data_IF_538818015581
#
_entry.id   IF_538818015581
#
_cell.length_a   1.000
_cell.length_b   1.000
_cell.length_c   1.000
_cell.angle_alpha   90.00
_cell.angle_beta   90.00
_cell.angle_gamma   90.00
#
_symmetry.space_group_name_H-M   'P 1'
#
loop_
_entity.id
_entity.type
_entity.pdbx_description
1 polymer ?
#
# COMPACT_ATOMS: atom_id res chain seq x y z
N UNK A 1 36.24 -3.68 7.00
CA UNK A 1 35.00 -3.72 6.98
C UNK A 1 34.54 -3.86 8.26
N UNK A 2 34.30 -2.21 9.12
CA UNK A 2 33.93 -2.69 10.57
C UNK A 2 32.45 -3.30 10.31
N UNK A 3 31.96 -3.76 10.77
CA UNK A 3 30.64 -4.38 10.86
C UNK A 3 29.84 -3.06 12.00
N UNK A 4 28.95 -2.39 11.30
CA UNK A 4 27.78 -1.42 11.61
C UNK A 4 27.26 -1.67 13.06
N UNK A 5 27.52 -1.09 13.77
CA UNK A 5 27.17 -1.80 15.38
C UNK A 5 25.71 -1.81 15.22
N UNK A 6 25.34 -2.55 15.45
CA UNK A 6 23.07 -3.05 15.69
C UNK A 6 22.95 -2.24 16.84
N UNK A 7 22.06 -0.95 15.91
CA UNK A 7 21.03 -0.12 17.30
C UNK A 7 21.35 -1.37 18.71
N UNK A 8 21.91 -0.97 19.38
CA UNK A 8 21.94 -1.19 21.07
C UNK A 8 20.06 -1.24 21.37
N UNK A 9 19.42 -2.33 22.29
CA UNK A 9 18.58 -1.73 22.62
C UNK A 9 18.65 -1.08 23.82
N UNK A 10 17.44 -0.12 23.42
CA UNK A 10 17.93 1.10 24.69
C UNK A 10 17.82 0.71 26.33
N UNK A 11 18.76 1.06 26.60
CA UNK A 11 18.84 0.75 28.66
C UNK A 11 17.30 0.61 29.21
N UNK A 12 16.66 1.30 29.00
CA UNK A 12 14.93 1.79 29.42
C UNK A 12 14.07 0.50 29.81
N UNK A 13 14.42 -0.63 28.18
CA UNK A 13 14.08 -1.94 28.38
C UNK A 13 14.48 -2.53 28.78
N UNK A 14 15.79 -3.06 29.63
CA UNK A 14 16.27 -3.80 30.01
C UNK A 14 15.38 -4.17 31.71
N UNK A 15 14.93 -5.40 31.54
CA UNK A 15 14.86 -6.22 32.65
C UNK A 15 14.64 -6.00 34.25
N UNK A 16 13.01 -5.24 34.28
CA UNK A 16 12.14 -5.01 35.49
C UNK A 16 11.26 -6.40 34.94
N UNK A 17 10.91 -7.29 36.05
CA UNK A 17 10.10 -8.20 35.97
C UNK A 17 8.63 -7.42 35.51
N UNK A 18 7.85 -7.11 34.78
CA UNK A 18 6.48 -6.77 34.82
C UNK A 18 5.70 -7.83 34.66
N UNK A 19 4.75 -7.22 35.74
CA UNK A 19 3.43 -7.80 36.38
C UNK A 19 1.95 -8.30 35.24
N UNK A 20 1.28 -8.94 34.79
CA UNK A 20 0.12 -9.14 34.05
C UNK A 20 -0.73 -8.46 34.93
N UNK A 21 -1.90 -7.74 34.29
CA UNK A 21 -2.85 -6.78 34.39
C UNK A 21 -3.64 -7.33 35.23
N UNK A 22 -4.01 -7.49 36.80
CA UNK A 22 -5.45 -7.67 37.33
C UNK A 22 -6.06 -7.32 36.33
N UNK A 23 -7.51 -8.07 36.26
CA UNK A 23 -8.45 -7.82 35.55
C UNK A 23 -8.95 -7.27 34.04
N UNK A 24 -8.02 -7.39 33.61
CA UNK A 24 -7.62 -7.16 31.79
C UNK A 24 -8.94 -6.46 31.51
N UNK A 25 -9.84 -7.88 32.06
CA UNK A 25 -11.68 -7.53 30.63
C UNK A 25 -11.98 -6.77 31.59
N UNK A 26 -12.32 -6.41 33.03
CA UNK A 26 -12.95 -5.14 33.34
C UNK A 26 -11.99 -3.61 33.04
N UNK A 27 -11.34 -3.80 33.00
CA UNK A 27 -9.90 -2.39 32.73
C UNK A 27 -10.81 -2.20 31.05
N UNK A 28 -11.19 -2.98 30.57
CA UNK A 28 -11.34 -2.71 29.02
C UNK A 28 -12.96 -2.69 28.84
N UNK A 29 -13.74 -3.02 29.29
CA UNK A 29 -15.14 -2.53 29.70
C UNK A 29 -14.89 -1.23 30.41
N UNK A 30 -14.54 -0.83 31.77
CA UNK A 30 -13.99 0.03 32.11
C UNK A 30 -13.72 1.27 30.81
N UNK A 31 -13.50 1.43 29.84
CA UNK A 31 -12.77 2.15 29.04
C UNK A 31 -13.51 1.89 28.15
N UNK A 32 -14.26 1.07 27.35
CA UNK A 32 -15.29 1.38 26.45
C UNK A 32 -16.53 2.52 26.93
N UNK A 33 -16.76 2.16 28.09
CA UNK A 33 -17.46 2.69 28.78
C UNK A 33 -16.96 4.25 28.92
N UNK A 34 -15.87 5.08 28.96
CA UNK A 34 -15.31 5.79 29.25
C UNK A 34 -15.17 6.51 27.41
N UNK A 35 -15.02 6.09 26.64
CA UNK A 35 -15.37 6.24 25.48
C UNK A 35 -16.64 6.86 24.50
N UNK A 36 -17.57 5.56 24.93
CA UNK A 36 -18.85 5.68 24.54
C UNK A 36 -19.46 7.21 25.32
N UNK A 37 -18.91 7.62 26.69
CA UNK A 37 -19.81 8.48 27.35
C UNK A 37 -18.42 9.78 27.38
N UNK A 38 -17.53 9.62 26.13
CA UNK A 38 -16.90 10.92 26.31
C UNK A 38 -16.28 11.36 27.46
N UNK A 39 -15.98 10.26 28.16
CA UNK A 39 -15.54 10.32 29.59
C UNK A 39 -15.91 10.49 30.78
N UNK A 40 -17.25 10.16 30.66
CA UNK A 40 -18.27 10.80 31.63
C UNK A 40 -18.40 9.47 32.73
N UNK A 41 -18.63 8.42 32.31
CA UNK A 41 -18.99 6.91 33.02
C UNK A 41 -17.55 6.12 32.44
N UNK A 42 -17.48 5.07 33.52
CA UNK A 42 -16.22 3.92 33.43
C UNK A 42 -14.97 4.56 33.73
N UNK A 43 -13.50 4.44 33.21
CA UNK A 43 -12.78 4.81 33.60
C UNK A 43 -11.17 4.43 32.52
N UNK A 44 -10.91 5.39 32.33
CA UNK A 44 -9.89 5.61 30.93
C UNK A 44 -8.51 4.37 31.40
N UNK A 45 -8.49 3.53 30.66
CA UNK A 45 -7.72 2.58 30.98
C UNK A 45 -6.17 2.89 30.99
N UNK A 46 -5.22 2.59 31.81
CA UNK A 46 -3.68 2.66 32.20
C UNK A 46 -3.74 1.05 32.48
N UNK A 47 -2.50 0.65 31.79
CA UNK A 47 -1.46 -0.47 32.04
C UNK A 47 -0.29 -0.20 31.82
N UNK A 48 0.38 0.70 32.23
CA UNK A 48 1.73 1.50 32.10
C UNK A 48 2.40 0.80 33.23
N UNK A 49 3.87 0.24 32.62
CA UNK A 49 4.15 -0.81 33.13
C UNK A 49 4.08 -2.60 33.22
N UNK A 50 2.97 -2.91 32.78
CA UNK A 50 2.62 -3.87 32.28
C UNK A 50 2.90 -5.23 31.62
N UNK A 51 2.88 -6.42 31.91
CA UNK A 51 3.29 -7.50 30.72
C UNK A 51 1.57 -7.61 30.01
N UNK A 52 2.03 -7.19 29.17
CA UNK A 52 0.67 -7.70 27.86
C UNK A 52 1.27 -8.53 26.80
N UNK A 53 2.08 -9.25 27.21
CA UNK A 53 2.74 -9.94 26.52
C UNK A 53 1.95 -11.28 25.84
N UNK A 54 1.92 -11.62 24.35
CA UNK A 54 1.10 -12.77 24.29
C UNK A 54 -0.65 -12.50 24.04
N UNK A 55 -0.82 -11.48 24.44
CA UNK A 55 -2.48 -11.16 24.89
C UNK A 55 -2.75 -10.75 23.79
N UNK A 56 -3.81 -11.66 22.99
CA UNK A 56 -4.90 -10.91 21.91
C UNK A 56 -5.75 -9.74 22.64
N UNK A 57 -5.54 -8.70 21.58
CA UNK A 57 -6.19 -7.22 21.35
C UNK A 57 -7.15 -7.08 20.50
N UNK A 58 -7.30 -7.96 19.31
CA UNK A 58 -7.70 -8.17 18.02
C UNK A 58 -9.08 -7.16 18.22
N UNK A 59 -9.28 -6.07 17.36
CA UNK A 59 -9.97 -5.56 17.26
C UNK A 59 -10.72 -4.41 18.13
N UNK A 60 -10.05 -4.19 19.49
CA UNK A 60 -10.30 -3.57 20.94
C UNK A 60 -10.25 -2.27 20.32
N UNK A 61 -11.03 -1.64 21.15
CA UNK A 61 -10.94 -0.23 20.93
C UNK A 61 -10.48 0.34 22.15
N UNK A 62 -8.59 0.63 22.29
CA UNK A 62 -7.94 0.95 23.07
C UNK A 62 -7.75 2.44 23.31
N UNK A 63 -8.29 3.38 22.76
CA UNK A 63 -8.26 4.65 21.82
C UNK A 63 -7.99 5.28 23.21
N UNK A 64 -6.94 6.33 23.14
CA UNK A 64 -6.08 7.19 24.06
C UNK A 64 -6.19 6.73 25.54
N UNK A 65 -6.11 4.98 25.31
CA UNK A 65 -5.23 4.61 26.44
C UNK A 65 -3.88 4.71 26.94
N UNK A 66 -3.52 4.20 28.24
CA UNK A 66 -2.15 4.68 28.48
C UNK A 66 -1.36 3.68 28.64
N UNK A 67 -0.43 3.22 28.39
CA UNK A 67 0.69 2.06 28.28
C UNK A 67 2.08 2.29 28.26
N UNK A 68 2.01 3.34 28.84
CA UNK A 68 3.98 3.76 28.80
C UNK A 68 5.02 2.53 29.76
N UNK A 69 5.98 2.19 28.33
CA UNK A 69 6.46 1.28 29.21
C UNK A 69 6.00 -0.43 29.48
N UNK A 70 4.76 -0.18 29.19
CA UNK A 70 4.30 -1.88 28.78
C UNK A 70 4.81 -2.70 27.86
N UNK A 71 4.70 -3.71 27.89
CA UNK A 71 5.46 -5.02 26.68
C UNK A 71 4.21 -5.71 26.33
N UNK A 72 3.72 -5.36 24.76
CA UNK A 72 2.95 -6.24 24.00
C UNK A 72 3.64 -6.85 23.09
N UNK A 73 5.07 -7.60 23.43
CA UNK A 73 5.92 -8.48 22.55
C UNK A 73 4.71 -9.77 22.51
N UNK A 74 5.14 -10.14 21.24
CA UNK A 74 4.37 -11.67 20.51
C UNK A 74 2.83 -11.44 20.69
N UNK A 75 1.93 -9.84 21.32
CA UNK A 75 0.76 -9.87 21.34
C UNK A 75 -0.42 -9.72 19.77
N UNK A 76 -1.38 -10.26 20.17
CA UNK A 76 -2.40 -9.71 18.41
C UNK A 76 -2.71 -8.76 18.59
N UNK A 77 -2.54 -7.50 18.21
CA UNK A 77 -2.94 -6.29 18.11
C UNK A 77 -3.43 -6.03 16.48
N UNK A 78 -4.61 -7.08 16.00
CA UNK A 78 -4.77 -7.07 14.75
C UNK A 78 -6.11 -6.15 14.70
N UNK A 79 -5.93 -5.44 13.89
CA UNK A 79 -7.39 -4.47 13.67
C UNK A 79 -7.56 -3.81 14.69
N UNK A 80 -6.46 -3.18 16.30
CA UNK A 80 -7.01 -2.55 17.46
C UNK A 80 -6.84 -1.50 16.94
N UNK A 81 -7.34 0.10 17.92
CA UNK A 81 -7.71 0.97 17.72
C UNK A 81 -6.66 1.45 18.77
N UNK A 82 -5.73 1.60 18.51
CA UNK A 82 -4.56 2.57 19.75
C UNK A 82 -4.82 4.08 19.34
N UNK A 83 -5.40 4.90 18.52
CA UNK A 83 -5.27 6.13 18.33
C UNK A 83 -5.46 7.18 19.37
N UNK A 84 -4.32 8.48 19.28
CA UNK A 84 -4.19 8.92 20.45
C UNK A 84 -3.68 8.51 21.83
N UNK A 85 -3.26 7.33 21.82
CA UNK A 85 -2.84 6.53 22.84
C UNK A 85 -1.23 7.36 23.62
N UNK A 86 -0.88 7.03 24.50
CA UNK A 86 0.55 7.10 24.92
C UNK A 86 1.31 5.32 25.22
N UNK A 87 1.80 5.29 24.47
CA UNK A 87 2.60 4.01 23.87
C UNK A 87 3.80 4.29 24.23
N UNK A 88 4.70 5.37 24.79
CA UNK A 88 6.18 5.53 24.93
C UNK A 88 7.03 4.58 25.24
N UNK A 89 7.96 4.13 24.98
CA UNK A 89 9.15 3.02 25.47
C UNK A 89 7.93 1.74 25.56
N UNK A 90 7.06 1.23 24.67
CA UNK A 90 6.80 -0.03 25.05
C UNK A 90 7.29 -1.03 23.75
N UNK A 91 7.09 -2.05 24.16
CA UNK A 91 8.00 -3.37 23.62
C UNK A 91 6.69 -4.12 22.42
N UNK A 92 6.75 -3.93 21.27
CA UNK A 92 6.08 -4.32 20.20
C UNK A 92 6.63 -5.94 19.51
N UNK A 93 7.87 -6.09 20.08
CA UNK A 93 8.60 -6.95 19.28
C UNK A 93 8.30 -8.48 18.97
N UNK A 94 7.99 -8.69 17.82
CA UNK A 94 7.39 -9.80 17.33
C UNK A 94 5.47 -9.82 17.53
N UNK A 95 4.72 -8.70 17.81
CA UNK A 95 3.06 -8.45 18.13
C UNK A 95 2.87 -8.36 16.23
N UNK A 96 1.52 -8.78 16.45
CA UNK A 96 0.75 -8.60 14.97
C UNK A 96 0.09 -7.17 14.84
N UNK A 97 0.37 -6.55 14.43
CA UNK A 97 -0.31 -5.39 14.03
C UNK A 97 -0.60 -4.90 12.96
N UNK A 98 -1.08 -5.95 12.39
CA UNK A 98 -1.90 -5.96 10.85
C UNK A 98 -3.26 -5.03 11.15
N UNK A 99 -3.02 -3.97 10.33
CA UNK A 99 -3.83 -3.16 10.35
C UNK A 99 -4.89 -2.37 11.66
N UNK A 100 -3.60 -2.34 12.50
CA UNK A 100 -4.06 -1.58 13.46
C UNK A 100 -4.06 -0.16 13.29
N UNK A 101 -4.71 0.60 14.30
CA UNK A 101 -4.90 2.17 14.00
C UNK A 101 -3.54 3.18 15.44
N UNK A 102 -2.68 3.13 14.62
CA UNK A 102 -1.85 3.99 15.63
C UNK A 102 -2.12 5.70 15.35
N UNK A 103 -2.93 6.05 14.84
CA UNK A 103 -3.25 7.51 14.54
C UNK A 103 -2.73 8.32 15.97
N UNK A 104 -1.90 9.45 14.84
CA UNK A 104 -1.51 10.30 16.32
C UNK A 104 -1.09 9.94 18.02
N UNK A 105 -0.83 8.67 17.86
CA UNK A 105 -0.24 7.69 18.81
C UNK A 105 1.46 8.36 19.47
N UNK A 106 1.35 8.23 20.41
CA UNK A 106 2.84 8.70 21.48
C UNK A 106 3.60 7.12 21.13
N UNK A 107 4.63 7.16 20.54
CA UNK A 107 5.12 5.64 20.30
C UNK A 107 6.89 6.35 20.30
N UNK A 108 7.16 6.90 20.97
CA UNK A 108 8.68 7.96 21.38
C UNK A 108 9.24 6.55 21.98
N UNK A 109 10.25 6.27 21.51
CA UNK A 109 11.33 4.95 22.01
C UNK A 109 10.85 4.05 22.17
N UNK A 110 9.62 3.53 21.15
CA UNK A 110 9.02 2.02 21.50
C UNK A 110 9.62 1.12 20.40
N UNK A 111 9.48 0.09 20.70
CA UNK A 111 10.71 -1.17 19.86
C UNK A 111 9.13 -2.19 19.17
N UNK A 112 9.81 -2.24 18.19
CA UNK A 112 9.18 -2.77 16.65
C UNK A 112 9.90 -4.08 16.53
N UNK A 113 10.67 -4.63 16.89
CA UNK A 113 11.80 -5.46 16.69
C UNK A 113 10.68 -7.08 15.74
N UNK A 114 11.26 -6.78 14.46
CA UNK A 114 10.40 -8.36 13.54
C UNK A 114 8.62 -8.15 13.48
N UNK A 115 8.48 -6.84 14.25
CA UNK A 115 7.26 -6.88 13.96
C UNK A 115 5.93 -7.21 12.90
N UNK A 116 5.25 -7.74 12.85
CA UNK A 116 4.38 -7.25 11.50
C UNK A 116 2.78 -6.46 11.57
N UNK A 117 3.49 -4.98 10.67
CA UNK A 117 2.69 -4.12 11.00
C UNK A 117 2.63 -3.77 9.44
N UNK A 118 1.39 -4.42 8.79
CA UNK A 118 1.58 -4.32 7.49
C UNK A 118 -0.10 -3.24 7.40
N UNK A 119 -0.33 -2.67 6.53
CA UNK A 119 -1.26 -1.83 6.47
C UNK A 119 -1.83 -0.76 8.18
N UNK A 120 -0.83 -0.97 8.86
CA UNK A 120 -1.05 0.22 10.06
C UNK A 120 -0.87 1.11 9.79
N UNK A 121 -2.37 2.24 10.35
CA UNK A 121 -2.25 3.36 10.27
C UNK A 121 -1.18 4.35 11.52
N UNK A 122 -0.35 5.16 10.99
CA UNK A 122 0.95 6.05 12.32
C UNK A 122 0.59 6.88 11.68
N UNK A 123 -0.46 7.86 11.09
CA UNK A 123 -0.40 9.37 10.24
C UNK A 123 -0.45 10.04 11.81
N UNK A 124 0.25 11.10 11.30
CA UNK A 124 0.43 12.21 12.73
C UNK A 124 1.18 11.78 14.05
N UNK A 125 1.61 10.24 14.31
CA UNK A 125 2.00 9.71 15.27
C UNK A 125 3.21 10.16 15.40
N UNK A 126 4.20 10.35 16.62
CA UNK A 126 5.38 10.77 17.44
C UNK A 126 6.31 9.65 17.51
N UNK A 127 7.14 9.24 16.46
CA UNK A 127 7.83 7.77 16.54
C UNK A 127 9.41 8.22 17.15
N UNK A 128 9.47 9.29 17.36
CA UNK A 128 10.89 9.94 17.76
C UNK A 128 11.48 8.56 18.03
N UNK A 129 12.96 8.61 18.29
CA UNK A 129 14.17 7.19 18.97
C UNK A 129 13.18 5.61 18.49
N UNK A 130 12.40 5.83 17.89
CA UNK A 130 11.54 4.55 17.87
C UNK A 130 12.63 3.36 16.85
N UNK A 131 12.06 2.11 17.31
CA UNK A 131 13.43 0.93 16.91
C UNK A 131 12.54 -0.34 15.85
N UNK A 132 12.40 0.18 14.01
CA UNK A 132 11.58 -0.09 13.70
C UNK A 132 12.67 -1.33 13.12
N UNK A 133 13.49 -1.78 13.85
CA UNK A 133 14.49 -3.26 13.06
C UNK A 133 13.66 -4.47 12.61
N UNK A 134 13.58 -4.78 11.07
CA UNK A 134 13.01 -6.08 11.09
C UNK A 134 11.60 -6.22 10.40
N UNK A 135 10.92 -4.66 11.09
CA UNK A 135 9.40 -4.77 10.45
C UNK A 135 9.03 -4.90 9.46
N UNK A 136 7.90 -5.44 9.17
CA UNK A 136 6.61 -5.59 8.20
C UNK A 136 5.86 -4.47 7.96
N UNK A 137 6.34 -3.12 7.56
CA UNK A 137 5.52 -1.89 7.31
C UNK A 137 5.06 -2.17 5.76
N UNK A 138 4.60 -2.73 4.92
CA UNK A 138 4.02 -3.11 4.17
C UNK A 138 2.69 -2.19 4.37
N UNK A 139 2.41 -1.53 3.07
CA UNK A 139 1.11 -0.14 3.35
C UNK A 139 0.91 0.66 4.46
N UNK A 140 1.91 0.85 5.21
CA UNK A 140 1.75 1.97 6.71
C UNK A 140 2.02 3.26 6.11
N UNK A 141 1.32 3.33 7.05
CA UNK A 141 0.91 4.95 6.61
C UNK A 141 1.62 6.03 7.41
N UNK A 142 2.88 6.73 7.32
CA UNK A 142 3.10 7.76 8.02
C UNK A 142 2.64 8.90 7.68
N UNK A 143 1.81 9.49 6.97
CA UNK A 143 1.50 10.72 6.57
C UNK A 143 1.40 11.80 7.74
N UNK A 144 2.79 12.67 7.88
CA UNK A 144 3.29 13.70 8.73
C UNK A 144 3.59 13.12 10.10
N UNK A 145 4.01 11.92 9.90
CA UNK A 145 4.56 11.24 11.28
C UNK A 145 5.95 12.00 11.21
N UNK A 146 6.75 11.87 12.95
CA UNK A 146 7.66 12.40 13.33
C UNK A 146 8.75 11.58 14.37
N UNK A 147 9.39 10.94 12.65
CA UNK A 147 10.31 10.16 13.01
C UNK A 147 11.69 9.91 13.00
N UNK A 148 11.77 11.56 14.16
CA UNK A 148 13.46 11.97 14.44
C UNK A 148 13.91 10.89 15.19
N UNK A 149 15.41 10.85 14.36
CA UNK A 149 16.03 9.37 15.03
C UNK A 149 15.55 7.70 14.66
N UNK A 150 14.54 8.18 14.38
CA UNK A 150 13.92 6.19 14.17
C UNK A 150 14.67 5.36 13.27
N UNK A 151 14.77 4.26 13.91
CA UNK A 151 15.63 3.37 13.09
C UNK A 151 14.78 2.44 12.40
N UNK A 152 15.04 2.48 10.79
CA UNK A 152 14.25 1.22 10.02
C UNK A 152 14.97 0.55 9.43
N UNK A 153 15.96 -0.30 9.88
CA UNK A 153 17.15 -1.37 9.69
C UNK A 153 16.29 -2.59 8.94
N UNK A 154 16.50 -2.84 8.09
CA UNK A 154 15.98 -4.30 7.27
C UNK A 154 14.93 -4.24 7.21
N UNK A 155 13.66 -3.48 7.42
CA UNK A 155 12.32 -2.73 7.19
C UNK A 155 11.92 -3.38 5.67
N UNK A 156 10.32 -3.28 5.59
CA UNK A 156 9.86 -3.60 4.50
C UNK A 156 8.86 -2.28 4.53
N UNK A 157 9.09 -1.20 3.64
CA UNK A 157 8.88 -0.14 3.39
C UNK A 157 7.42 0.04 2.22
N UNK A 158 7.58 -1.03 1.53
CA UNK A 158 6.95 -1.38 0.47
C UNK A 158 5.66 -0.87 0.42
N UNK A 159 5.47 0.36 -0.36
CA UNK A 159 3.48 0.55 -0.43
C UNK A 159 3.48 1.87 0.46
N UNK A 160 4.39 2.12 1.32
CA UNK A 160 4.33 2.60 2.57
C UNK A 160 4.58 4.28 2.08
N UNK A 161 3.31 5.24 2.67
CA UNK A 161 3.31 6.55 2.55
C UNK A 161 4.10 7.16 3.90
N UNK A 162 4.99 8.13 3.41
CA UNK A 162 5.61 9.33 4.26
C UNK A 162 5.42 10.77 3.82
N UNK A 163 4.19 10.40 2.90
CA UNK A 163 4.02 12.34 2.67
C UNK A 163 3.58 13.56 4.09
N UNK A 164 4.91 14.50 3.92
CA UNK A 164 5.02 15.07 4.88
C UNK A 164 5.46 14.79 6.27
N UNK A 165 6.17 13.63 5.95
CA UNK A 165 6.55 12.85 7.30
C UNK A 165 8.01 13.30 7.70
N UNK A 166 8.66 13.80 9.06
CA UNK A 166 9.39 14.30 9.44
C UNK A 166 10.68 13.47 9.40
N UNK A 167 11.67 12.89 8.77
CA UNK A 167 12.69 11.81 8.82
C UNK A 167 13.96 12.85 9.07
N UNK A 168 14.25 13.65 10.15
CA UNK A 168 15.67 13.94 10.61
C UNK A 168 16.22 13.26 11.52
N UNK A 169 17.32 12.73 11.18
CA UNK A 169 18.50 11.61 11.79
C UNK A 169 17.76 10.35 11.49
N UNK A 170 16.95 10.38 10.66
CA UNK A 170 16.37 8.78 10.73
C UNK A 170 17.19 7.87 9.87
N UNK A 171 17.51 6.57 10.52
CA UNK A 171 18.49 5.55 10.29
C UNK A 171 17.75 4.76 9.41
N UNK A 172 18.51 4.54 8.15
CA UNK A 172 18.17 3.41 7.25
C UNK A 172 19.40 2.65 6.75
N UNK A 173 19.27 1.28 6.92
CA UNK A 173 20.31 0.40 6.47
C UNK A 173 19.52 -1.43 5.98
N UNK A 174 19.78 -1.47 4.66
CA UNK A 174 18.76 -2.53 3.98
C UNK A 174 17.40 -2.05 4.21
N UNK A 175 17.16 -1.10 4.25
CA UNK A 175 15.46 -1.00 3.57
C UNK A 175 15.31 -0.73 2.77
N UNK A 176 13.85 -1.36 2.49
CA UNK A 176 13.38 -1.55 0.95
C UNK A 176 12.04 -0.67 0.81
N UNK A 177 11.93 -0.04 0.06
CA UNK A 177 11.71 1.62 -0.23
C UNK A 177 10.61 1.09 -1.94
N UNK A 178 9.98 -0.15 -2.03
CA UNK A 178 8.92 -0.35 -3.13
C UNK A 178 7.76 0.52 -3.25
N UNK A 179 7.61 1.18 -4.09
CA UNK A 179 6.39 2.03 -4.61
C UNK A 179 5.83 2.53 -3.29
N UNK A 180 6.61 3.29 -2.84
CA UNK A 180 7.28 4.00 -1.96
C UNK A 180 6.52 5.47 -2.14
N UNK A 181 5.53 6.25 -1.22
CA UNK A 181 5.52 7.87 -1.57
C UNK A 181 6.18 8.27 -0.44
N UNK A 182 7.49 9.34 -0.90
CA UNK A 182 8.21 9.86 0.04
C UNK A 182 8.24 11.65 -0.70
N UNK A 183 7.07 11.80 -1.29
CA UNK A 183 6.44 13.37 -1.24
C UNK A 183 6.20 14.41 0.23
N UNK A 184 7.01 15.28 -0.29
CA UNK A 184 7.14 16.78 0.62
C UNK A 184 7.91 15.98 2.17
N UNK A 185 8.88 14.92 2.18
CA UNK A 185 9.62 14.44 3.33
C UNK A 185 9.80 15.61 3.80
N UNK A 186 9.73 16.22 5.19
CA UNK A 186 10.32 17.28 5.31
C UNK A 186 11.84 17.20 5.87
N UNK A 187 12.77 18.23 5.58
CA UNK A 187 13.84 18.46 6.22
C UNK A 187 15.26 17.39 6.21
N UNK A 188 14.76 16.41 5.00
CA UNK A 188 15.74 15.65 4.31
C UNK A 188 17.71 15.10 4.79
N UNK A 189 18.10 16.75 4.99
CA UNK A 189 19.64 17.04 4.90
C UNK A 189 19.80 16.38 6.00
N UNK A 190 19.40 15.04 6.54
CA UNK A 190 20.45 14.82 7.86
C UNK A 190 19.47 13.54 8.02
N UNK A 191 19.20 12.58 7.18
CA UNK A 191 18.68 10.83 7.18
C UNK A 191 20.06 10.59 7.00
N UNK A 192 20.26 9.47 7.50
CA UNK A 192 21.70 8.68 8.07
C UNK A 192 21.49 7.44 6.98
N UNK A 193 22.21 7.23 6.05
CA UNK A 193 22.08 5.52 5.34
C UNK A 193 23.57 5.35 6.30
N UNK A 194 23.40 3.92 6.80
CA UNK A 194 24.74 2.81 7.13
C UNK A 194 24.92 1.87 6.23
N UNK A 195 24.08 1.53 4.79
CA UNK A 195 24.21 0.55 3.86
C UNK A 195 22.94 1.05 2.94
N UNK A 196 23.12 0.35 1.58
CA UNK A 196 22.19 0.00 0.46
C UNK A 196 20.56 0.13 1.03
N UNK A 197 20.13 0.88 0.61
CA UNK A 197 18.62 0.28 0.51
C UNK A 197 18.17 0.53 -0.98
N UNK A 198 16.84 -0.86 -0.87
CA UNK A 198 16.42 -0.98 -2.29
C UNK A 198 15.24 0.19 -2.95
N UNK A 199 15.24 0.35 -3.69
CA UNK A 199 14.58 1.72 -4.54
C UNK A 199 13.81 0.88 -5.93
N UNK A 200 12.99 1.53 -6.24
CA UNK A 200 12.47 0.76 -7.21
C UNK A 200 11.59 1.96 -8.11
N UNK A 201 11.41 2.31 -9.69
CA UNK A 201 11.22 3.46 -10.49
C UNK A 201 10.15 3.68 -9.93
N UNK A 202 8.91 3.14 -9.17
CA UNK A 202 7.58 3.85 -8.86
C UNK A 202 7.88 4.23 -7.40
N UNK A 203 8.78 4.43 -6.60
CA UNK A 203 8.73 4.85 -5.61
C UNK A 203 9.55 6.80 -6.46
N UNK A 204 10.79 6.26 -7.63
CA UNK A 204 11.24 7.35 -7.95
C UNK A 204 10.25 7.96 -8.59
N UNK A 205 9.21 7.48 -9.29
CA UNK A 205 8.16 8.40 -9.92
C UNK A 205 7.22 8.82 -9.21
N UNK A 206 6.82 8.46 -8.49
CA UNK A 206 5.83 8.63 -7.52
C UNK A 206 6.17 9.86 -6.20
N UNK A 207 7.27 10.44 -6.21
CA UNK A 207 8.10 10.78 -5.08
C UNK A 207 9.03 11.95 -5.71
N UNK A 208 9.18 12.67 -6.57
CA UNK A 208 9.40 12.85 -8.07
C UNK A 208 11.08 13.88 -7.65
N UNK A 209 11.16 14.67 -6.85
CA UNK A 209 11.81 15.64 -5.93
C UNK A 209 12.48 14.99 -4.64
N UNK A 210 13.03 13.62 -4.98
CA UNK A 210 13.78 13.37 -3.84
C UNK A 210 15.35 14.09 -3.63
N UNK A 211 15.84 14.16 -2.29
CA UNK A 211 17.32 14.63 -2.27
C UNK A 211 18.19 13.73 -2.93
N UNK A 212 19.32 14.86 -3.46
CA UNK A 212 20.43 13.89 -3.63
C UNK A 212 21.14 12.90 -2.69
N UNK A 213 21.15 13.53 -1.73
CA UNK A 213 21.72 12.68 -0.52
C UNK A 213 20.90 11.16 -0.21
N UNK A 214 19.56 11.23 -0.53
CA UNK A 214 18.79 10.17 -0.19
C UNK A 214 19.33 9.19 -1.69
N UNK A 215 19.69 9.48 -2.58
CA UNK A 215 19.39 9.10 -4.24
C UNK A 215 20.73 8.38 -3.56
N UNK A 216 21.90 8.93 -3.46
CA UNK A 216 23.17 8.56 -2.77
C UNK A 216 23.42 7.63 -1.60
N UNK A 217 22.37 8.17 -0.72
CA UNK A 217 22.35 7.17 0.60
C UNK A 217 21.55 5.53 0.06
N UNK A 218 21.09 5.88 -0.82
CA UNK A 218 20.06 4.16 -1.72
C UNK A 218 21.73 3.62 -2.16
N UNK A 219 22.72 4.24 -2.77
CA UNK A 219 23.62 3.87 -3.10
C UNK A 219 23.56 3.75 -4.66
N UNK A 220 22.61 4.35 -5.12
CA UNK A 220 22.46 5.11 -6.42
C UNK A 220 23.22 4.88 -7.32
N UNK A 221 24.23 4.66 -8.21
CA UNK A 221 25.54 5.57 -9.04
C UNK A 221 25.11 7.30 -10.11
N UNK A 222 26.32 7.82 -9.39
CA UNK A 222 26.23 9.35 -9.91
C UNK A 222 25.51 9.41 -11.43
N UNK A 223 26.18 8.78 -12.18
CA UNK A 223 25.55 8.49 -13.50
C UNK A 223 24.02 8.43 -13.51
N UNK A 224 23.47 7.91 -12.49
CA UNK A 224 22.12 7.19 -12.64
C UNK A 224 21.09 8.45 -12.30
N UNK A 225 21.63 9.21 -11.55
CA UNK A 225 21.10 10.36 -10.25
C UNK A 225 21.25 11.28 -11.40
N UNK A 226 22.12 11.74 -12.54
CA UNK A 226 22.59 12.80 -12.81
C UNK A 226 21.48 12.70 -14.36
N UNK A 227 20.91 11.60 -14.62
CA UNK A 227 20.04 11.25 -16.30
C UNK A 227 18.41 11.02 -15.53
N UNK A 228 18.28 11.02 -13.85
CA UNK A 228 17.41 10.71 -13.48
C UNK A 228 16.23 11.43 -13.79
N UNK A 229 16.17 13.19 -13.31
CA UNK A 229 15.73 14.11 -14.16
C UNK A 229 14.86 14.16 -15.55
N UNK A 230 16.07 13.99 -16.50
CA UNK A 230 15.62 13.09 -18.17
C UNK A 230 14.74 12.00 -18.32
N UNK A 231 14.39 11.16 -17.16
CA UNK A 231 14.14 10.08 -17.06
C UNK A 231 12.91 10.08 -17.09
N UNK A 232 12.31 10.93 -15.68
CA UNK A 232 11.07 11.19 -14.79
C UNK A 232 10.45 12.44 -15.25
N UNK A 233 11.34 13.36 -15.82
CA UNK A 233 10.48 14.59 -16.82
C UNK A 233 10.20 14.44 -18.09
N UNK A 234 10.75 13.64 -18.89
CA UNK A 234 9.12 13.05 -19.80
C UNK A 234 8.22 12.45 -18.95
N UNK A 235 7.02 12.69 -19.58
CA UNK A 235 6.05 11.70 -19.08
C UNK A 235 6.25 10.36 -19.69
N UNK A 236 6.22 9.39 -19.17
CA UNK A 236 6.53 8.13 -19.84
C UNK A 236 5.11 8.03 -20.42
N UNK A 237 5.16 8.01 -21.63
CA UNK A 237 4.01 7.76 -22.44
C UNK A 237 3.76 6.38 -22.98
N UNK A 238 3.87 5.97 -21.76
CA UNK A 238 3.82 4.15 -21.84
C UNK A 238 2.72 3.95 -20.98
N UNK A 239 1.28 4.47 -22.05
CA UNK A 239 0.28 3.33 -22.08
C UNK A 239 0.95 2.36 -21.19
N UNK A 240 0.20 1.75 -19.87
CA UNK A 240 0.13 0.68 -19.39
C UNK A 240 -1.52 0.43 -19.52
N UNK A 241 -1.63 -1.02 -19.85
CA UNK A 241 -3.07 -1.66 -19.57
C UNK A 241 -2.77 -2.91 -19.31
N UNK A 242 -4.15 -3.13 -18.36
CA UNK A 242 -4.52 -4.57 -17.93
C UNK A 242 -5.62 -5.24 -18.65
N UNK A 243 -5.38 -6.06 -19.21
CA UNK A 243 -6.23 -6.76 -20.25
C UNK A 243 -7.55 -8.08 -18.94
N UNK A 244 -8.23 -7.54 -19.20
CA UNK A 244 -9.81 -8.26 -18.23
C UNK A 244 -10.29 -9.07 -19.17
N UNK A 245 -10.62 -10.35 -19.16
CA UNK A 245 -11.26 -10.99 -20.22
C UNK A 245 -11.25 -12.22 -19.25
N UNK A 246 -12.30 -13.30 -20.14
CA UNK A 246 -13.05 -14.38 -20.08
C UNK A 246 -11.16 -15.19 -20.77
N UNK A 247 -11.09 -16.38 -19.77
CA UNK A 247 -10.52 -17.54 -20.47
C UNK A 247 -10.27 -17.93 -21.92
N UNK A 248 -12.14 -17.76 -21.74
CA UNK A 248 -12.65 -18.72 -23.35
C UNK A 248 -12.66 -17.75 -24.22
N UNK A 249 -11.87 -16.40 -24.00
CA UNK A 249 -11.24 -15.53 -25.26
C UNK A 249 -9.82 -15.39 -25.46
N UNK A 250 -9.30 -16.52 -25.05
CA UNK A 250 -7.60 -16.27 -24.93
C UNK A 250 -7.00 -16.46 -26.37
N UNK A 251 -7.99 -16.44 -27.38
CA UNK A 251 -7.23 -16.28 -28.71
C UNK A 251 -7.24 -15.25 -29.22
N UNK A 252 -7.99 -14.31 -28.95
CA UNK A 252 -8.32 -12.95 -29.38
C UNK A 252 -7.22 -11.96 -28.27
N UNK A 253 -7.33 -12.27 -27.16
CA UNK A 253 -6.26 -11.65 -26.08
C UNK A 253 -4.98 -12.13 -26.57
N UNK A 254 -4.68 -12.98 -26.87
CA UNK A 254 -3.71 -13.52 -27.33
C UNK A 254 -2.88 -12.37 -28.69
N UNK A 255 -3.58 -12.58 -29.37
CA UNK A 255 -3.21 -11.30 -30.84
C UNK A 255 -3.56 -10.05 -30.16
N UNK A 256 -4.57 -9.68 -29.70
CA UNK A 256 -4.43 -8.39 -29.18
C UNK A 256 -3.59 -7.51 -28.33
N UNK A 257 -2.77 -8.80 -27.34
CA UNK A 257 -1.89 -8.70 -26.60
C UNK A 257 -0.57 -8.17 -27.28
N UNK A 258 -0.41 -9.10 -27.86
CA UNK A 258 0.74 -9.01 -29.19
C UNK A 258 0.94 -8.06 -30.18
N UNK A 259 -0.31 -7.55 -30.78
CA UNK A 259 -0.45 -6.16 -31.70
C UNK A 259 -0.31 -4.89 -30.83
N UNK A 260 -0.67 -4.37 -29.58
CA UNK A 260 0.08 -3.79 -28.45
C UNK A 260 1.46 -3.76 -28.11
N UNK A 261 1.82 -5.08 -27.80
CA UNK A 261 3.06 -5.20 -27.37
C UNK A 261 3.75 -4.33 -28.59
N UNK A 262 3.73 -5.17 -30.22
CA UNK A 262 4.32 -4.12 -31.39
C UNK A 262 4.23 -3.40 -31.19
N UNK A 263 3.08 -2.16 -30.90
CA UNK A 263 2.95 -0.69 -30.96
C UNK A 263 3.52 0.19 -29.50
N UNK A 264 4.40 -0.65 -28.41
CA UNK A 264 4.85 -0.09 -27.52
C UNK A 264 4.07 0.03 -26.48
N UNK A 265 2.69 -0.46 -26.68
CA UNK A 265 1.95 -0.18 -25.69
C UNK A 265 2.18 -1.22 -24.29
N UNK A 266 2.64 -0.91 -23.43
CA UNK A 266 2.86 -2.05 -22.48
C UNK A 266 1.69 -2.50 -21.47
N UNK A 267 1.22 -3.85 -21.88
CA UNK A 267 0.30 -4.42 -21.44
C UNK A 267 0.91 -5.58 -21.22
N UNK A 268 -0.62 -6.08 -20.15
CA UNK A 268 -0.45 -7.28 -18.84
C UNK A 268 -1.86 -8.16 -19.19
N UNK A 269 -1.61 -9.29 -18.91
CA UNK A 269 -3.35 -10.29 -18.62
C UNK A 269 -2.86 -11.30 -17.58
N UNK A 270 -3.62 -12.40 -17.12
CA UNK A 270 -3.60 -12.86 -16.33
C UNK A 270 -3.42 -14.07 -17.20
N UNK A 271 -2.22 -15.02 -17.33
CA UNK A 271 -2.20 -16.37 -17.63
C UNK A 271 -2.50 -17.38 -17.08
N UNK A 272 -3.00 -18.17 -17.42
CA UNK A 272 -4.24 -19.51 -16.37
C UNK A 272 -2.73 -19.99 -15.84
N UNK A 273 -2.46 -19.56 -14.45
CA UNK A 273 -2.26 -20.58 -13.59
C UNK A 273 -1.83 -19.92 -11.94
N UNK A 274 -2.86 -18.99 -11.23
CA UNK A 274 -2.86 -18.40 -10.60
C UNK A 274 -4.35 -18.67 -9.82
N UNK A 275 -3.00 -20.61 -9.35
CA UNK A 275 -4.22 -21.38 -8.61
C UNK A 275 -3.98 -20.61 -7.10
N UNK A 276 -5.67 -20.07 -6.79
CA UNK A 276 -6.01 -20.33 -5.62
C UNK A 276 -6.12 -20.77 -4.07
N UNK A 277 -5.41 -19.17 -3.22
CA UNK A 277 -5.13 -19.31 -1.87
C UNK A 277 -5.30 -17.84 -1.21
N UNK A 278 -5.83 -17.67 -0.07
CA UNK A 278 -6.84 -16.04 0.68
C UNK A 278 -5.29 -15.49 0.26
N UNK A 279 -4.00 -15.46 0.29
CA UNK A 279 -3.13 -14.72 0.41
C UNK A 279 -2.99 -13.69 -1.55
N UNK A 280 -3.78 -14.62 -2.54
CA UNK A 280 -3.68 -13.56 -3.80
C UNK A 280 -4.34 -12.15 -3.77
N UNK A 281 -5.82 -12.56 -3.16
CA UNK A 281 -6.81 -11.44 -2.96
C UNK A 281 -6.71 -10.23 -2.74
N UNK A 282 -5.26 -9.98 -1.92
CA UNK A 282 -4.68 -8.72 -0.91
C UNK A 282 -3.78 -8.56 -1.73
N UNK A 283 -3.27 -8.82 -3.23
CA UNK A 283 -1.91 -8.37 -4.05
C UNK A 283 -2.88 -8.28 -5.35
N UNK A 284 -4.24 -8.75 -5.96
CA UNK A 284 -4.79 -8.36 -6.77
C UNK A 284 -5.25 -7.18 -6.92
N UNK A 285 -5.80 -6.84 -5.43
CA UNK A 285 -6.25 -5.61 -5.57
C UNK A 285 -5.09 -4.22 -5.34
N UNK A 286 -3.99 -4.59 -5.07
CA UNK A 286 -2.50 -3.77 -5.88
C UNK A 286 -2.75 -3.98 -6.84
N UNK A 287 -3.15 -4.61 -7.70
CA UNK A 287 -2.48 -5.00 -9.48
C UNK A 287 -3.49 -3.99 -10.32
N UNK A 288 -4.76 -3.81 -9.88
CA UNK A 288 -5.58 -2.28 -10.39
C UNK A 288 -5.01 -1.31 -9.94
N UNK A 289 -4.37 -1.13 -8.38
CA UNK A 289 -3.35 0.29 -8.03
C UNK A 289 -2.48 0.49 -9.10
N UNK A 290 -1.51 -0.46 -9.62
CA UNK A 290 -0.63 -0.43 -10.64
C UNK A 290 -0.79 0.04 -11.87
N UNK A 291 -1.75 -0.57 -12.40
CA UNK A 291 -2.02 -0.04 -14.12
C UNK A 291 -2.94 1.23 -13.99
N UNK A 292 -1.97 1.63 -15.20
CA UNK A 292 -3.32 3.23 -15.54
C UNK A 292 -4.39 2.65 -16.77
N UNK A 293 -4.70 1.89 -17.07
CA UNK A 293 -6.00 1.53 -17.89
C UNK A 293 -6.32 0.29 -17.70
N UNK A 294 -7.40 -0.28 -18.07
CA UNK A 294 -8.15 -1.55 -17.86
C UNK A 294 -8.76 -1.83 -18.73
N UNK A 295 -8.41 -2.88 -19.73
CA UNK A 295 -9.25 -3.03 -21.35
C UNK A 295 -10.44 -4.18 -20.80
N UNK A 296 -11.23 -4.09 -20.82
CA UNK A 296 -12.00 -5.31 -20.19
C UNK A 296 -12.87 -5.77 -21.62
N UNK A 297 -12.63 -6.98 -21.86
CA UNK A 297 -12.90 -8.17 -23.16
C UNK A 297 -14.82 -8.42 -22.65
N UNK A 298 -15.61 -7.62 -23.33
CA UNK A 298 -17.09 -7.87 -23.29
C UNK A 298 -17.17 -8.89 -24.30
N UNK A 299 -17.69 -10.32 -23.83
CA UNK A 299 -18.91 -11.34 -24.61
C UNK A 299 -19.33 -12.02 -23.84
N UNK A 300 -20.31 -12.61 -24.22
CA UNK A 300 -21.15 -13.43 -23.50
C UNK A 300 -20.49 -14.36 -22.29
N UNK A 301 -19.21 -14.39 -22.62
CA UNK A 301 -18.43 -15.71 -21.54
C UNK A 301 -18.28 -14.78 -20.86
N UNK A 302 -17.49 -13.47 -20.49
CA UNK A 302 -16.99 -12.40 -19.74
C UNK A 302 -18.00 -11.97 -18.96
N UNK A 303 -19.08 -11.76 -19.31
CA UNK A 303 -20.48 -11.24 -18.81
C UNK A 303 -20.73 -12.35 -17.88
N UNK A 304 -20.51 -13.84 -17.57
CA UNK A 304 -20.77 -14.57 -16.29
C UNK A 304 -19.68 -15.03 -16.00
N UNK A 305 -18.30 -14.12 -15.82
CA UNK A 305 -17.54 -14.39 -15.09
C UNK A 305 -17.20 -13.49 -13.49
N UNK A 306 -17.40 -14.20 -12.71
CA UNK A 306 -17.70 -13.31 -11.26
C UNK A 306 -16.30 -12.27 -11.49
N UNK A 307 -14.77 -12.99 -11.66
CA UNK A 307 -13.60 -12.64 -11.70
C UNK A 307 -13.98 -11.11 -12.23
N UNK A 308 -14.59 -10.77 -13.69
CA UNK A 308 -14.65 -9.94 -14.43
C UNK A 308 -15.08 -8.84 -14.24
N UNK A 309 -16.90 -9.14 -13.31
CA UNK A 309 -17.24 -8.43 -12.65
C UNK A 309 -16.99 -7.64 -11.38
N UNK A 310 -15.68 -8.49 -10.88
CA UNK A 310 -15.55 -7.83 -9.54
C UNK A 310 -13.89 -6.84 -9.74
N UNK A 311 -13.36 -6.98 -11.04
CA UNK A 311 -12.20 -6.43 -11.90
C UNK A 311 -12.37 -4.51 -11.92
N UNK A 312 -13.97 -5.37 -12.62
CA UNK A 312 -14.65 -3.71 -13.66
C UNK A 312 -15.46 -2.64 -11.95
N UNK A 313 -15.89 -3.69 -11.34
CA UNK A 313 -16.53 -2.92 -10.44
C UNK A 313 -15.05 -1.79 -9.27
N UNK A 314 -14.03 -2.70 -9.09
CA UNK A 314 -12.79 -2.09 -8.24
C UNK A 314 -12.63 -0.97 -9.30
N UNK A 315 -12.78 -0.64 -10.67
CA UNK A 315 -11.87 -0.21 -11.62
C UNK A 315 -13.24 1.41 -12.05
N UNK A 316 -14.22 0.80 -11.47
CA UNK A 316 -15.40 1.72 -11.55
C UNK A 316 -15.42 2.82 -10.07
N UNK A 317 -15.19 2.09 -8.97
CA UNK A 317 -14.74 3.17 -7.31
C UNK A 317 -13.78 3.66 -7.72
N UNK A 318 -12.15 3.13 -8.31
CA UNK A 318 -11.27 3.88 -8.59
C UNK A 318 -11.23 5.69 -9.20
N UNK A 319 -12.34 5.13 -10.42
CA UNK A 319 -12.75 5.86 -11.78
C UNK A 319 -13.44 7.14 -10.75
N UNK A 320 -14.22 7.11 -9.81
CA UNK A 320 -15.19 7.87 -9.06
C UNK A 320 -14.04 8.52 -7.31
N UNK A 321 -13.36 7.87 -7.45
CA UNK A 321 -12.54 8.45 -6.24
C UNK A 321 -11.39 9.47 -7.23
N UNK A 322 -10.93 9.06 -8.25
CA UNK A 322 -9.42 9.93 -9.04
C UNK A 322 -10.39 10.83 -10.38
N UNK A 323 -10.90 10.90 -10.69
CA UNK A 323 -11.86 11.91 -11.70
C UNK A 323 -11.15 11.52 -12.76
N UNK A 324 -10.92 10.44 -12.98
CA UNK A 324 -10.25 9.81 -14.56
C UNK A 324 -10.51 8.84 -14.57
N UNK A 325 -10.59 8.68 -16.47
CA UNK A 325 -10.81 7.12 -17.07
C UNK A 325 -10.25 6.31 -16.94
N UNK A 326 -10.39 5.39 -16.28
CA UNK A 326 -9.21 3.77 -16.24
C UNK A 326 -10.04 2.68 -17.09
N UNK A 327 -11.12 2.41 -17.00
CA UNK A 327 -12.10 1.76 -17.91
C UNK A 327 -11.93 1.57 -19.37
N UNK A 328 -11.58 1.01 -20.18
CA UNK A 328 -11.80 0.71 -21.86
C UNK A 328 -12.74 -0.82 -21.93
N UNK A 329 -13.87 -0.26 -22.43
CA UNK A 329 -14.78 -1.62 -22.54
C UNK A 329 -14.27 -2.09 -23.99
N UNK A 330 -14.61 -3.30 -24.41
CA UNK A 330 -14.30 -3.82 -25.64
C UNK A 330 -15.22 -5.00 -26.03
N UNK A 331 -16.10 -5.17 -26.92
CA UNK A 331 -16.82 -5.97 -27.53
C UNK A 331 -16.50 -7.33 -28.52
N UNK A 332 -16.58 -7.99 -28.36
CA UNK A 332 -16.17 -9.23 -29.47
C UNK A 332 -17.49 -10.34 -29.75
N UNK A 333 -18.21 -10.18 -29.32
CA UNK A 333 -19.20 -10.52 -29.60
C UNK A 333 -20.54 -9.96 -29.47
N UNK A 334 -21.34 -10.19 -30.38
CA UNK A 334 -23.45 -9.82 -30.26
C UNK A 334 -23.64 -10.26 -28.72
N UNK A 335 -22.87 -9.45 -27.40
CA UNK A 335 -23.48 -9.42 -26.10
C UNK A 335 -25.14 -9.72 -25.72
N UNK A 336 -25.95 -10.00 -26.44
CA UNK A 336 -27.15 -9.98 -25.90
C UNK A 336 -27.39 -11.39 -24.81
N UNK A 337 -27.27 -10.90 -23.93
CA UNK A 337 -27.79 -11.44 -22.34
C UNK A 337 -29.01 -10.91 -22.10
N UNK A 338 -29.89 -11.70 -21.85
CA UNK A 338 -31.84 -11.44 -21.06
C UNK A 338 -31.57 -10.55 -19.98
N UNK A 339 -30.49 -11.05 -19.50
CA UNK A 339 -30.35 -10.02 -17.91
C UNK A 339 -28.74 -9.56 -17.73
N UNK A 340 -28.29 -8.63 -18.06
CA UNK A 340 -27.06 -8.23 -17.82
C UNK A 340 -26.61 -8.11 -16.65
N UNK A 341 -25.74 -8.22 -15.88
CA UNK A 341 -25.22 -7.79 -15.29
C UNK A 341 -25.38 -6.03 -14.30
N UNK A 342 -25.71 -5.58 -13.28
CA UNK A 342 -25.62 -4.28 -12.75
C UNK A 342 -24.40 -3.65 -13.35
N UNK A 343 -23.30 -4.11 -13.09
CA UNK A 343 -22.03 -2.67 -13.65
C UNK A 343 -22.13 -2.94 -15.47
N UNK A 344 -22.31 -4.05 -15.78
CA UNK A 344 -22.26 -4.22 -17.63
C UNK A 344 -23.42 -2.40 -18.11
N UNK A 345 -24.75 -2.71 -17.41
CA UNK A 345 -25.61 -2.00 -17.68
C UNK A 345 -24.68 -0.40 -17.68
N UNK A 346 -23.98 0.19 -15.99
CA UNK A 346 -23.10 0.87 -16.01
C UNK A 346 -22.17 1.05 -17.37
N UNK A 347 -21.29 0.54 -17.71
CA UNK A 347 -20.89 0.81 -18.95
C UNK A 347 -21.19 1.19 -20.13
N UNK A 348 -22.33 0.12 -20.56
CA UNK A 348 -23.17 0.39 -21.67
C UNK A 348 -23.46 2.18 -22.01
N UNK A 349 -24.08 2.69 -20.53
CA UNK A 349 -24.71 3.47 -20.66
C UNK A 349 -23.79 4.83 -20.67
N UNK A 350 -22.69 4.57 -20.12
CA UNK A 350 -21.70 5.72 -19.36
C UNK A 350 -20.76 5.72 -20.46
N UNK A 351 -20.31 4.62 -21.42
CA UNK A 351 -18.93 4.17 -22.00
C UNK A 351 -19.55 4.43 -23.58
N UNK A 352 -18.49 5.15 -24.23
CA UNK A 352 -18.02 4.13 -25.57
C UNK A 352 -17.56 2.89 -25.87
N UNK A 353 -18.12 1.75 -26.60
CA UNK A 353 -17.59 0.35 -25.95
C UNK A 353 -17.17 -0.09 -27.87
N UNK A 354 -15.60 -0.04 -27.47
CA UNK A 354 -15.27 -0.36 -29.12
C UNK A 354 -15.84 -2.29 -29.71
N UNK A 355 -15.84 -1.77 -30.96
CA UNK A 355 -16.55 -2.64 -31.64
C UNK A 355 -15.38 -3.87 -31.96
N UNK A 356 -15.24 -4.79 -31.80
CA UNK A 356 -14.29 -5.96 -32.09
C UNK A 356 -15.30 -7.26 -32.41
N UNK A 357 -16.18 -7.18 -32.94
CA UNK A 357 -17.11 -8.27 -33.05
C UNK A 357 -16.31 -8.81 -34.38
N UNK A 358 -16.69 -8.39 -35.41
CA UNK A 358 -15.69 -8.70 -37.07
C UNK A 358 -13.80 -8.92 -36.97
N UNK A 359 -13.36 -9.19 -35.29
CA UNK A 359 -12.07 -9.50 -34.89
C UNK A 359 -11.61 -10.32 -36.06
N UNK A 360 -12.07 -11.33 -36.82
CA UNK A 360 -11.33 -12.53 -37.49
C UNK A 360 -10.99 -11.73 -38.66
N UNK A 361 -11.62 -11.24 -39.35
CA UNK A 361 -11.54 -10.50 -40.61
C UNK A 361 -10.28 -9.18 -40.15
N UNK A 362 -9.44 -9.02 -40.95
CA UNK A 362 -8.30 -8.14 -40.92
C UNK A 362 -8.61 -6.87 -41.70
N UNK A 363 -9.30 -6.22 -42.01
CA UNK A 363 -9.53 -4.88 -42.17
C UNK A 363 -10.58 -4.21 -40.87
N UNK A 364 -10.78 -5.09 -40.94
CA UNK A 364 -12.28 -4.75 -39.29
C UNK A 364 -11.70 -4.93 -38.43
N UNK A 365 -10.79 -5.87 -38.05
CA UNK A 365 -9.72 -5.47 -36.64
C UNK A 365 -8.94 -4.42 -36.93
N UNK A 366 -8.24 -4.35 -38.02
CA UNK A 366 -6.92 -3.00 -37.96
C UNK A 366 -7.61 -1.63 -37.64
N UNK A 367 -8.76 -1.46 -37.96
CA UNK A 367 -9.87 -0.29 -37.88
C UNK A 367 -9.73 -0.26 -36.69
N UNK A 368 -10.87 -1.00 -36.07
CA UNK A 368 -10.90 -1.45 -34.44
C UNK A 368 -9.92 -1.36 -33.41
N UNK A 369 -8.81 -1.81 -33.91
CA UNK A 369 -6.82 -1.60 -33.09
C UNK A 369 -6.87 -0.18 -32.54
N UNK A 370 -7.15 0.39 -34.35
CA UNK A 370 -6.04 2.31 -34.36
C UNK A 370 -7.17 2.81 -33.37
N UNK A 371 -8.63 2.50 -33.28
CA UNK A 371 -9.50 3.65 -32.76
C UNK A 371 -9.01 3.32 -31.18
N UNK A 372 -9.31 1.97 -30.91
CA UNK A 372 -8.95 1.20 -29.57
C UNK A 372 -7.41 2.30 -29.01
N UNK A 373 -6.64 2.52 -29.97
CA UNK A 373 -4.99 3.17 -29.59
C UNK A 373 -5.26 4.08 -29.32
N UNK A 374 -6.12 5.25 -30.33
CA UNK A 374 -6.37 6.18 -30.25
C UNK A 374 -7.44 6.86 -29.66
N UNK A 375 -7.92 6.13 -28.71
CA UNK A 375 -8.56 6.11 -27.29
C UNK A 375 -7.99 6.16 -26.17
N UNK A 376 -7.18 5.22 -26.43
CA UNK A 376 -5.97 4.97 -24.94
C UNK A 376 -5.19 5.68 -25.13
N UNK A 377 -4.45 6.63 -26.41
CA UNK A 377 -3.55 7.54 -25.74
C UNK A 377 -4.61 9.01 -25.67
N UNK A 378 -5.78 9.52 -26.19
CA UNK A 378 -6.31 10.82 -25.74
C UNK A 378 -6.90 10.66 -24.26
N UNK A 379 -6.98 9.44 -23.75
CA UNK A 379 -7.19 9.52 -22.60
C UNK A 379 -6.06 9.55 -20.97
N UNK A 380 -4.76 9.80 -21.96
CA UNK A 380 -3.53 10.40 -20.99
C UNK A 380 -3.75 11.41 -20.14
N UNK A 381 -3.13 12.22 -19.32
CA UNK A 381 -3.61 13.42 -18.71
C UNK A 381 -2.62 14.15 -19.53
N UNK A 382 -3.91 15.33 -20.63
CA UNK A 382 -3.17 16.43 -21.06
C UNK A 382 -2.98 17.39 -19.60
N UNK A 383 -1.80 18.06 -19.86
CA UNK A 383 -1.25 19.09 -19.00
C UNK A 383 -1.69 19.47 -17.82
#
# INVERSE_FOLDING_TARGET
>A
MKKGANPAIPLYLKNEKKEKPENLLQAIGLHEQWLDSNGYQGEKIDLSYKDLSGIDFKGLNLKKGIFWQSDFSNACLTSANLSESNLMACNFSNANLLRANLYKSDLRSALFTNTFAVQVNLKGAILEDAFLKDTKLRSADFRGAKLTNASFWYSDLTNANFEEAILLFAKFYEAIFGDTNLNGIVRSETINFFGPCTLDIRTLIKSRDLPLKFLQGCGLPETLITYLPSLLIKPLEYLSCFISYSIKDKEFVGRLYSDLQGKGVRCWYAKEDLKIGDKIRATINESIKVYDKILVVLSKKSLRSEWVGHEVELALEKEKKQNKTFLFPIRIDSANIKTPPAWFKTIETTRHIGDFSNWKDRASYKLAFNDLLKGLKESAPQE
#
